data_IF_015844164143
#
_entry.id   IF_015844164143
#
_cell.length_a   1.000
_cell.length_b   1.000
_cell.length_c   1.000
_cell.angle_alpha   90.00
_cell.angle_beta   90.00
_cell.angle_gamma   90.00
#
_symmetry.space_group_name_H-M   'P 1'
#
loop_
_entity.id
_entity.type
_entity.pdbx_description
1 polymer ?
#
# COMPACT_ATOMS: atom_id res chain seq x y z
N UNK A 1 -18.24 -9.60 13.58
CA UNK A 1 -17.58 -10.98 14.55
C UNK A 1 -16.13 -10.44 14.56
N UNK A 2 -15.25 -10.80 15.60
CA UNK A 2 -13.95 -11.13 15.89
C UNK A 2 -13.46 -12.10 15.92
N UNK A 3 -13.03 -12.93 15.11
CA UNK A 3 -12.47 -14.43 15.11
C UNK A 3 -10.67 -14.54 15.99
N UNK A 4 -10.39 -14.99 16.96
CA UNK A 4 -9.27 -15.34 17.20
C UNK A 4 -8.60 -16.75 17.42
N UNK A 5 -7.36 -17.01 16.74
CA UNK A 5 -7.00 -18.01 15.87
C UNK A 5 -5.70 -18.12 17.28
N UNK A 6 -5.64 -19.03 17.24
CA UNK A 6 -4.30 -19.84 18.07
C UNK A 6 -3.14 -19.92 17.48
N UNK A 7 -2.58 -20.00 16.29
CA UNK A 7 -1.93 -19.59 15.16
C UNK A 7 -2.06 -18.44 14.72
N UNK A 8 -1.03 -17.83 14.08
CA UNK A 8 -0.42 -16.72 13.26
C UNK A 8 -1.27 -17.12 11.82
N UNK A 9 -0.35 -18.36 11.64
CA UNK A 9 -0.05 -18.88 10.15
C UNK A 9 -1.46 -19.23 9.18
N UNK A 10 -2.46 -20.16 10.45
CA UNK A 10 -3.74 -19.62 10.41
C UNK A 10 -4.45 -18.90 9.98
N UNK A 11 -4.26 -17.94 10.54
CA UNK A 11 -4.92 -16.17 10.46
C UNK A 11 -4.31 -15.95 9.02
N UNK A 12 -3.08 -15.85 8.41
CA UNK A 12 -2.29 -15.50 7.12
C UNK A 12 -3.11 -16.56 6.39
N UNK A 13 -2.66 -18.16 5.94
CA UNK A 13 -4.28 -18.61 5.35
C UNK A 13 -5.56 -18.44 5.26
N UNK A 14 -6.26 -17.93 5.89
CA UNK A 14 -7.94 -17.47 6.16
C UNK A 14 -7.64 -16.13 5.32
N UNK A 15 -7.00 -15.68 5.77
CA UNK A 15 -6.91 -13.84 5.07
C UNK A 15 -6.43 -13.97 3.02
N UNK A 16 -5.09 -15.00 3.28
CA UNK A 16 -4.69 -15.57 1.88
C UNK A 16 -6.39 -16.32 1.08
N UNK A 17 -6.53 -16.94 1.68
CA UNK A 17 -7.73 -18.01 0.66
C UNK A 17 -9.01 -16.45 0.39
N UNK A 18 -9.17 -15.70 1.46
CA UNK A 18 -10.15 -15.07 1.49
C UNK A 18 -9.95 -13.34 0.10
N UNK A 19 -8.87 -13.31 -0.39
CA UNK A 19 -8.21 -13.05 -0.93
C UNK A 19 -8.15 -13.38 -2.71
N UNK A 20 -7.98 -14.91 -2.31
CA UNK A 20 -8.07 -15.68 -3.76
C UNK A 20 -9.43 -15.77 -3.92
N UNK A 21 -10.71 -15.91 -3.09
CA UNK A 21 -11.93 -16.09 -3.20
C UNK A 21 -12.17 -14.54 -3.80
N UNK A 22 -11.76 -13.53 -3.57
CA UNK A 22 -12.11 -12.27 -3.93
C UNK A 22 -12.68 -12.13 -5.53
N UNK A 23 -11.05 -12.91 -6.53
CA UNK A 23 -10.87 -12.97 -7.35
C UNK A 23 -12.00 -13.70 -8.21
N UNK A 24 -12.26 -14.82 -8.04
CA UNK A 24 -13.18 -16.17 -8.18
C UNK A 24 -14.79 -15.44 -8.18
N UNK A 25 -15.07 -15.34 -7.16
CA UNK A 25 -16.60 -14.52 -6.80
C UNK A 25 -16.88 -14.23 -5.74
N UNK A 26 -15.85 -13.88 -4.06
CA UNK A 26 -16.22 -13.40 -3.25
C UNK A 26 -16.50 -14.86 -2.21
N UNK A 27 -16.12 -15.11 -1.23
CA UNK A 27 -16.64 -15.70 0.22
C UNK A 27 -18.10 -15.77 0.26
N UNK A 28 -18.91 -16.32 0.65
CA UNK A 28 -20.45 -16.13 0.78
C UNK A 28 -21.18 -17.74 1.78
N UNK A 29 -21.44 -17.04 2.52
CA UNK A 29 -22.61 -18.21 4.00
C UNK A 29 -23.68 -17.44 3.75
N UNK A 30 -24.83 -18.29 3.47
CA UNK A 30 -26.62 -18.41 3.51
C UNK A 30 -26.64 -17.18 2.73
N UNK A 31 -26.04 -17.58 1.22
CA UNK A 31 -26.02 -16.02 0.59
C UNK A 31 -25.90 -14.99 0.88
N UNK A 32 -24.94 -14.22 1.71
CA UNK A 32 -24.41 -12.91 2.21
C UNK A 32 -22.68 -13.54 2.10
N UNK A 33 -22.21 -12.14 1.40
CA UNK A 33 -20.99 -11.46 1.11
C UNK A 33 -20.17 -11.71 2.24
N UNK A 34 -19.48 -12.52 2.75
CA UNK A 34 -18.23 -12.70 4.10
C UNK A 34 -16.86 -11.53 3.18
N UNK A 35 -16.04 -10.59 4.46
CA UNK A 35 -15.30 -9.64 3.86
C UNK A 35 -14.17 -10.23 5.54
N UNK A 36 -13.48 -11.09 4.94
CA UNK A 36 -12.18 -11.39 5.96
C UNK A 36 -11.47 -9.97 5.40
N UNK A 37 -10.82 -9.18 6.94
CA UNK A 37 -9.92 -8.27 7.45
C UNK A 37 -9.06 -8.59 8.58
N UNK A 38 -7.49 -8.12 8.86
CA UNK A 38 -6.70 -8.72 9.88
C UNK A 38 -7.43 -7.37 10.96
N UNK A 39 -7.38 -7.93 12.16
CA UNK A 39 -7.30 -7.02 13.23
C UNK A 39 -6.37 -6.20 13.82
N UNK A 40 -6.38 -5.44 13.29
CA UNK A 40 -5.17 -4.14 13.58
C UNK A 40 -5.82 -3.65 15.18
N UNK A 41 -4.51 -3.01 15.99
CA UNK A 41 -5.37 -2.53 17.01
C UNK A 41 -5.56 -0.73 16.27
N UNK A 42 -6.21 0.07 17.01
CA UNK A 42 -6.40 1.51 16.41
C UNK A 42 -5.33 2.44 16.22
N UNK A 43 -4.15 2.27 16.84
CA UNK A 43 -2.84 2.94 16.98
C UNK A 43 -2.14 2.10 15.53
N UNK A 44 -2.43 1.04 15.42
CA UNK A 44 -1.89 0.37 14.00
C UNK A 44 -2.63 1.06 12.72
N UNK A 45 -3.84 0.61 12.65
CA UNK A 45 -4.39 1.32 12.19
C UNK A 45 -4.53 3.13 11.72
N UNK A 46 -4.20 3.82 12.18
CA UNK A 46 -4.01 5.40 12.32
C UNK A 46 -2.40 5.12 11.51
N UNK A 47 -1.64 4.41 12.20
CA UNK A 47 -0.39 4.47 11.71
C UNK A 47 -0.49 4.24 9.91
N UNK A 48 -1.40 3.10 9.51
CA UNK A 48 -1.29 2.74 8.09
C UNK A 48 -1.75 4.09 7.46
N UNK A 49 -3.10 4.58 7.78
CA UNK A 49 -3.52 5.50 7.39
C UNK A 49 -3.01 6.72 6.87
N UNK A 50 -1.86 7.18 8.32
CA UNK A 50 -0.99 7.75 7.87
C UNK A 50 -0.24 7.63 6.25
N UNK A 51 -0.07 6.90 5.56
CA UNK A 51 0.56 6.61 4.45
C UNK A 51 -0.46 6.56 3.39
N UNK A 52 -1.69 6.58 3.78
CA UNK A 52 -2.56 6.49 2.63
C UNK A 52 -2.46 7.22 1.44
N UNK A 53 -2.43 8.70 1.54
CA UNK A 53 -2.02 9.42 0.45
C UNK A 53 -0.74 9.53 -0.41
N UNK A 54 0.36 9.29 0.25
CA UNK A 54 1.25 8.39 -0.46
C UNK A 54 1.04 7.23 -1.33
N UNK A 55 0.50 6.75 -0.61
CA UNK A 55 0.26 5.30 -1.24
C UNK A 55 -0.92 5.52 -2.66
N UNK A 56 -2.06 6.76 -2.57
CA UNK A 56 -2.68 6.93 -3.43
C UNK A 56 -1.46 7.66 -4.94
N UNK A 57 -0.68 8.36 -4.43
CA UNK A 57 0.39 9.06 -5.43
C UNK A 57 0.98 8.11 -6.32
N UNK A 58 2.07 7.02 -5.63
CA UNK A 58 2.79 6.36 -5.50
C UNK A 58 2.37 5.19 -6.74
N UNK A 59 0.69 4.82 -6.48
CA UNK A 59 -0.25 4.13 -7.39
C UNK A 59 -0.32 4.49 -8.41
N UNK A 60 -0.74 6.28 -8.18
CA UNK A 60 -0.79 6.58 -9.40
C UNK A 60 0.33 7.01 -10.54
N UNK A 61 1.51 6.52 -10.13
CA UNK A 61 2.92 6.40 -10.49
C UNK A 61 2.93 5.60 -11.18
N UNK A 62 2.41 4.51 -11.30
CA UNK A 62 2.72 3.14 -11.21
C UNK A 62 4.03 2.32 -10.67
N UNK A 63 3.89 3.25 -9.36
CA UNK A 63 5.13 2.83 -8.75
C UNK A 63 5.37 1.65 -7.69
N UNK A 64 5.75 0.59 -7.47
CA UNK A 64 5.03 -0.71 -6.97
C UNK A 64 5.55 -0.63 -5.42
N UNK A 65 4.50 -0.58 -4.89
CA UNK A 65 4.39 -0.42 -3.46
C UNK A 65 3.79 -1.30 -2.55
N UNK A 66 4.18 -1.62 -0.91
CA UNK A 66 3.68 -2.59 0.26
C UNK A 66 3.80 -2.56 1.07
N UNK A 67 2.76 -2.19 2.06
CA UNK A 67 2.47 -2.19 3.42
C UNK A 67 2.67 -2.97 4.72
N UNK A 68 4.14 -3.33 4.70
CA UNK A 68 4.10 -4.18 5.83
C UNK A 68 3.88 -3.91 7.26
N UNK A 69 3.28 -5.28 7.53
CA UNK A 69 2.47 -4.78 9.08
C UNK A 69 4.10 -4.55 10.35
N UNK A 70 4.01 -3.88 10.96
CA UNK A 70 2.87 -2.88 11.54
C UNK A 70 2.28 -1.83 11.05
N UNK A 71 3.37 -1.17 10.21
CA UNK A 71 2.88 -0.02 9.21
C UNK A 71 4.58 0.67 8.56
N UNK A 72 5.48 -0.30 7.81
CA UNK A 72 6.49 0.15 7.37
C UNK A 72 6.02 0.02 5.18
N UNK A 73 6.16 1.13 4.79
CA UNK A 73 5.94 1.06 3.92
C UNK A 73 7.36 0.40 2.96
N UNK A 74 6.91 -0.24 1.97
CA UNK A 74 8.34 -0.81 1.24
C UNK A 74 7.73 0.03 -0.06
N UNK A 75 8.80 0.55 -1.11
CA UNK A 75 8.31 1.23 -2.27
C UNK A 75 10.30 0.70 -3.15
N UNK A 76 9.53 0.50 -4.61
CA UNK A 76 10.39 -0.13 -5.70
C UNK A 76 10.57 1.02 -6.47
N UNK A 77 11.80 1.95 -6.16
CA UNK A 77 11.66 2.92 -7.31
C UNK A 77 13.30 2.99 -7.92
N UNK A 78 13.49 3.41 -8.95
CA UNK A 78 14.22 3.18 -10.15
C UNK A 78 15.19 1.87 -9.76
N UNK A 79 14.55 0.59 -9.72
CA UNK A 79 15.63 -0.61 -8.86
C UNK A 79 16.09 -0.34 -7.42
N UNK A 80 16.08 0.50 -6.85
CA UNK A 80 16.18 0.25 -5.66
C UNK A 80 15.24 0.14 -4.75
N UNK A 81 15.00 -0.63 -3.79
CA UNK A 81 13.87 -1.05 -2.30
C UNK A 81 14.04 -0.02 -1.57
N UNK A 82 12.95 0.74 -0.91
CA UNK A 82 13.07 1.94 0.34
C UNK A 82 12.27 1.71 0.71
N UNK A 83 12.33 1.66 2.09
CA UNK A 83 11.68 1.00 3.77
C UNK A 83 11.56 2.40 4.35
N UNK A 84 10.37 2.81 4.93
CA UNK A 84 9.60 3.63 5.55
C UNK A 84 8.75 3.31 6.70
N UNK A 85 9.84 3.70 7.53
CA UNK A 85 8.69 3.39 8.82
C UNK A 85 8.04 4.47 10.00
N UNK A 86 8.40 5.51 9.29
CA UNK A 86 7.73 7.05 9.44
C UNK A 86 7.34 7.73 8.27
N UNK A 87 6.15 8.52 8.52
CA UNK A 87 4.79 9.05 7.44
C UNK A 87 5.39 9.91 6.84
N UNK A 88 6.06 10.80 8.03
CA UNK A 88 6.77 11.89 7.29
C UNK A 88 8.31 12.20 6.64
N UNK A 89 9.04 10.71 6.87
CA UNK A 89 9.75 10.51 6.08
C UNK A 89 9.48 9.75 4.38
N UNK A 90 8.29 9.04 4.28
CA UNK A 90 7.84 8.66 2.88
C UNK A 90 7.31 9.97 2.37
N UNK A 91 6.85 11.17 3.13
CA UNK A 91 6.14 12.29 2.51
C UNK A 91 7.38 12.99 1.54
N UNK A 92 8.50 13.45 2.80
CA UNK A 92 9.36 13.81 2.30
C UNK A 92 10.18 13.34 0.55
N UNK A 93 10.30 11.93 0.45
CA UNK A 93 10.32 11.08 -0.64
C UNK A 93 9.32 11.50 -1.85
N UNK A 94 8.17 11.38 -1.47
CA UNK A 94 6.84 11.91 -2.21
C UNK A 94 7.10 13.27 -3.58
N UNK A 95 7.87 14.54 -1.89
CA UNK A 95 8.22 15.80 -2.43
C UNK A 95 9.27 15.74 -3.51
N UNK A 96 9.98 15.03 -3.30
CA UNK A 96 11.35 14.75 -4.34
C UNK A 96 10.66 14.36 -5.31
N UNK A 97 9.93 13.06 -5.39
CA UNK A 97 9.75 12.22 -6.81
C UNK A 97 8.88 13.47 -7.28
N UNK A 98 8.00 13.57 -6.83
CA UNK A 98 7.21 14.96 -7.56
C UNK A 98 7.86 16.23 -8.24
N UNK A 99 8.50 16.97 -8.00
CA UNK A 99 9.66 17.73 -8.27
C UNK A 99 10.18 17.38 -9.12
N UNK A 100 10.95 16.54 -9.16
CA UNK A 100 11.59 15.65 -10.23
C UNK A 100 11.04 15.26 -11.31
N UNK A 101 9.84 15.27 -11.55
CA UNK A 101 9.60 15.03 -12.72
C UNK A 101 8.73 15.62 -12.81
N UNK A 102 8.50 16.88 -12.53
CA UNK A 102 8.17 18.72 -13.16
C UNK A 102 9.44 19.40 -13.37
N UNK A 103 10.59 19.36 -13.00
CA UNK A 103 11.83 19.26 -13.23
C UNK A 103 11.84 18.62 -14.71
N UNK A 104 11.74 17.58 -15.29
CA UNK A 104 12.15 16.61 -16.34
C UNK A 104 11.38 17.62 -17.76
N UNK A 105 9.92 17.98 -17.14
CA UNK A 105 9.36 18.60 -18.29
C UNK A 105 9.53 19.71 -18.82
N UNK A 106 10.24 20.60 -17.71
CA UNK A 106 10.44 22.00 -18.49
C UNK A 106 11.93 22.10 -19.08
N UNK A 107 12.70 21.06 -19.69
CA UNK A 107 13.44 21.02 -20.36
C UNK A 107 13.06 20.50 -21.94
N UNK A 108 12.20 21.37 -22.46
CA UNK A 108 11.51 21.26 -23.87
C UNK A 108 13.02 22.42 -24.25
N UNK A 109 13.95 21.77 -25.45
CA UNK A 109 15.04 22.30 -26.29
C UNK A 109 14.24 23.34 -27.16
N UNK A 110 14.08 24.71 -26.89
CA UNK A 110 13.73 25.48 -27.95
C UNK A 110 14.53 25.38 -29.39
N UNK A 111 13.84 24.81 -30.56
CA UNK A 111 14.82 24.60 -31.76
C UNK A 111 14.18 25.67 -32.59
N UNK A 112 14.83 26.97 -32.91
CA UNK A 112 14.62 27.58 -33.77
C UNK A 112 15.39 27.52 -34.84
N UNK A 113 14.74 27.52 -35.70
CA UNK A 113 15.33 28.04 -37.47
C UNK A 113 14.20 28.69 -38.02
#
# INVERSE_FOLDING_TARGET
MIFKVLRYQDCQAILQGAKEARKTGSTQDDGKTLRFFASYSAFTLQRQRAFSDMQKELYALGIPLFLIYPATLRVTHKGKKLTFTSAQDAENFRKQITNSATRSSKRQPNYTE
#
